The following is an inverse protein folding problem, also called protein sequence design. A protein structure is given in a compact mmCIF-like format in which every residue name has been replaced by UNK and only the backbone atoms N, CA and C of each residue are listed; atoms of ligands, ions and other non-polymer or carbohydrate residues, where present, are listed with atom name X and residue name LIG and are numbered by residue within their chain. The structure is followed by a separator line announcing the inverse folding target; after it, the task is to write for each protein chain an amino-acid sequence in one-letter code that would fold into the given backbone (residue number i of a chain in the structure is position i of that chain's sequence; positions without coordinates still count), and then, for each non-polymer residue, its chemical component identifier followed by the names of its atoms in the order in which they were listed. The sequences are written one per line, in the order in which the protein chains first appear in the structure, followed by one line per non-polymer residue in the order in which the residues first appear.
data_IF_709512722557
#
_entry.id   IF_709512722557
#
_cell.length_a   1.000
_cell.length_b   1.000
_cell.length_c   1.000
_cell.angle_alpha   90.00
_cell.angle_beta   90.00
_cell.angle_gamma   90.00
#
_symmetry.space_group_name_H-M   'P 1'
#
loop_
_entity.id
_entity.type
_entity.pdbx_description
1 polymer ?
#
# COMPACT_ATOMS: atom_id res chain seq x y z
N UNK A 1 -0.64 -19.55 11.94
CA UNK A 1 -0.31 -17.83 11.95
C UNK A 1 0.73 -17.77 11.34
N UNK A 2 0.80 -16.72 10.83
CA UNK A 2 2.11 -16.25 10.21
C UNK A 2 2.38 -14.97 10.68
N UNK A 3 3.79 -15.35 11.06
CA UNK A 3 4.92 -14.35 11.99
C UNK A 3 5.12 -12.43 11.77
N UNK A 4 4.68 -12.92 10.07
CA UNK A 4 4.98 -11.66 9.48
C UNK A 4 3.59 -10.89 9.09
N UNK A 5 2.83 -11.67 8.85
CA UNK A 5 2.06 -10.72 8.74
C UNK A 5 1.37 -9.84 10.63
N UNK A 6 1.54 -10.27 11.93
CA UNK A 6 1.41 -9.27 12.77
C UNK A 6 2.73 -8.48 13.15
N UNK A 7 3.62 -8.52 12.44
CA UNK A 7 4.85 -7.48 12.08
C UNK A 7 4.58 -6.50 11.25
N UNK A 8 3.81 -6.69 10.34
CA UNK A 8 3.62 -5.80 9.55
C UNK A 8 2.12 -5.13 10.28
N UNK A 9 1.55 -5.65 10.94
CA UNK A 9 0.13 -4.74 11.46
C UNK A 9 0.58 -3.97 12.59
N UNK A 10 1.77 -4.19 13.37
CA UNK A 10 2.40 -4.04 14.42
C UNK A 10 3.15 -2.54 13.83
N UNK A 11 3.83 -2.57 12.89
CA UNK A 11 4.48 -1.61 11.90
C UNK A 11 3.42 -0.54 11.81
N UNK A 12 2.38 -1.27 10.60
CA UNK A 12 0.74 -0.27 10.39
C UNK A 12 0.51 0.89 11.56
N UNK A 13 0.19 -0.02 12.30
CA UNK A 13 -0.62 0.59 13.68
C UNK A 13 0.33 1.80 14.26
N UNK A 14 1.76 1.48 14.90
CA UNK A 14 2.95 2.57 14.64
C UNK A 14 2.83 3.97 13.53
N UNK A 15 3.00 3.43 12.22
CA UNK A 15 2.57 4.50 11.04
C UNK A 15 1.73 5.56 11.69
N UNK A 16 0.14 4.77 11.85
CA UNK A 16 -1.19 5.53 11.94
C UNK A 16 -0.89 6.31 12.98
N UNK A 17 -0.29 5.65 14.41
CA UNK A 17 0.11 6.75 15.69
C UNK A 17 0.68 8.08 14.94
N UNK A 18 1.93 7.68 14.53
CA UNK A 18 2.38 8.67 14.18
C UNK A 18 1.83 9.79 13.13
N UNK A 19 1.11 9.31 12.23
CA UNK A 19 0.44 10.43 11.58
C UNK A 19 -0.11 11.22 12.01
N UNK A 20 -1.85 10.36 12.89
CA UNK A 20 -2.41 11.08 13.96
C UNK A 20 -1.60 12.32 15.20
N UNK A 21 -0.27 11.98 15.45
CA UNK A 21 0.05 12.98 16.58
C UNK A 21 0.81 14.19 15.70
N UNK A 22 1.08 14.14 14.49
CA UNK A 22 1.80 15.24 13.67
C UNK A 22 0.08 15.82 12.94
N UNK A 23 -0.56 14.87 12.52
CA UNK A 23 -1.87 16.10 11.96
C UNK A 23 -2.32 16.85 13.29
N UNK A 24 -2.59 16.33 14.47
CA UNK A 24 -2.80 17.17 15.43
C UNK A 24 -1.93 18.51 15.95
N UNK A 25 -0.94 17.88 15.64
CA UNK A 25 0.48 19.28 15.73
C UNK A 25 0.31 19.99 14.54
N UNK A 26 -0.19 19.93 13.70
CA UNK A 26 -0.03 20.43 12.08
C UNK A 26 -1.25 20.55 10.86
N UNK A 27 -2.30 21.18 12.14
CA UNK A 27 -3.97 21.46 11.45
C UNK A 27 -3.93 21.40 9.87
N UNK A 28 -3.21 22.64 9.59
CA UNK A 28 -2.64 23.48 8.35
C UNK A 28 -1.69 22.15 7.23
N UNK A 29 -1.19 21.63 8.05
CA UNK A 29 0.04 20.76 7.38
C UNK A 29 0.02 19.90 6.02
N UNK A 30 0.28 19.76 5.03
CA UNK A 30 0.25 18.54 4.05
C UNK A 30 1.41 17.81 5.02
N UNK A 31 1.22 16.21 4.85
CA UNK A 31 2.12 14.89 5.18
C UNK A 31 3.03 14.53 3.98
N UNK A 32 4.35 15.32 4.63
CA UNK A 32 4.74 14.90 3.06
C UNK A 32 5.60 13.71 2.14
N UNK A 33 5.64 12.27 3.46
CA UNK A 33 5.76 11.07 3.21
C UNK A 33 4.89 10.58 3.42
N UNK A 34 3.56 10.67 3.09
CA UNK A 34 2.35 10.04 2.65
C UNK A 34 2.47 8.91 1.64
N UNK A 35 3.27 9.16 0.79
CA UNK A 35 3.54 8.68 -0.22
C UNK A 35 4.90 7.05 0.04
N UNK A 36 5.88 7.69 1.01
CA UNK A 36 7.07 6.53 1.11
C UNK A 36 6.40 5.60 2.27
N UNK A 37 4.92 5.54 3.02
CA UNK A 37 4.98 4.98 3.58
C UNK A 37 3.29 4.17 3.11
N UNK A 38 2.52 4.60 2.05
CA UNK A 38 1.46 3.90 1.70
C UNK A 38 1.77 2.88 0.02
N UNK A 39 2.67 3.29 -0.14
CA UNK A 39 3.93 2.19 -1.19
C UNK A 39 5.10 1.59 -0.09
N UNK A 40 5.17 1.45 1.02
CA UNK A 40 6.14 0.47 1.84
C UNK A 40 5.27 -0.98 1.73
N UNK A 41 6.20 -2.14 1.11
CA UNK A 41 5.63 -3.44 1.22
C UNK A 41 4.71 -4.07 2.24
N UNK A 42 5.38 -3.30 3.41
CA UNK A 42 4.41 -3.92 4.50
C UNK A 42 3.10 -3.39 4.66
N UNK A 43 3.05 -2.13 4.15
CA UNK A 43 1.65 -1.37 4.20
C UNK A 43 0.80 -2.38 3.67
N UNK A 44 1.23 -2.39 1.91
CA UNK A 44 1.07 -3.43 0.88
C UNK A 44 0.25 -4.69 1.44
N UNK A 45 1.13 -5.28 2.06
CA UNK A 45 0.62 -6.63 2.56
C UNK A 45 -0.54 -6.49 3.35
N UNK A 46 -0.15 -5.54 4.32
CA UNK A 46 -1.86 -5.56 5.20
C UNK A 46 -2.56 -4.93 4.35
N UNK A 47 -2.83 -4.29 3.38
CA UNK A 47 -3.70 -3.91 3.20
C UNK A 47 -4.43 -4.83 2.10
N UNK A 48 -3.35 -6.11 1.63
CA UNK A 48 -3.85 -6.95 0.52
C UNK A 48 -4.65 -7.55 1.29
N UNK A 49 -4.03 -8.64 2.53
CA UNK A 49 -4.99 -9.13 3.69
C UNK A 49 -6.24 -8.84 3.70
N UNK A 50 -6.72 -7.50 4.30
CA UNK A 50 -7.72 -6.96 4.47
C UNK A 50 -8.60 -7.15 3.06
N UNK A 51 -8.12 -7.02 1.89
CA UNK A 51 -8.90 -6.50 0.65
C UNK A 51 -9.19 -8.27 0.38
N UNK A 52 -8.49 -9.44 0.62
CA UNK A 52 -8.31 -10.70 0.48
C UNK A 52 -9.45 -11.05 0.61
N UNK A 53 -9.84 -10.47 2.29
CA UNK A 53 -10.53 -11.23 3.41
C UNK A 53 -11.94 -10.59 2.67
N UNK A 54 -11.82 -9.70 1.76
CA UNK A 54 -13.71 -8.89 1.64
C UNK A 54 -13.98 -9.72 1.02
N UNK A 55 -15.66 -9.82 0.81
CA UNK A 55 -16.79 -10.33 0.42
C UNK A 55 -16.71 -10.63 -0.77
N UNK A 56 -16.25 -9.22 -1.56
CA UNK A 56 -15.88 -9.53 -3.02
C UNK A 56 -14.42 -9.98 -3.24
N UNK A 57 -13.60 -10.63 -2.52
CA UNK A 57 -12.47 -11.27 -2.60
C UNK A 57 -12.21 -11.92 -4.09
N UNK A 58 -13.48 -13.00 -4.08
CA UNK A 58 -14.17 -14.05 -5.70
C UNK A 58 -14.79 -13.18 -6.61
N UNK A 59 -15.04 -11.99 -6.72
CA UNK A 59 -15.34 -11.31 -7.57
C UNK A 59 -14.74 -10.60 -8.58
N UNK A 60 -14.22 -10.63 -9.85
CA UNK A 60 -13.11 -10.21 -10.79
C UNK A 60 -13.51 -8.80 -10.95
N UNK A 61 -12.32 -8.17 -10.80
CA UNK A 61 -12.72 -6.68 -10.97
C UNK A 61 -12.63 -6.24 -13.00
N UNK A 62 -12.95 -5.22 -13.03
CA UNK A 62 -12.35 -4.88 -15.05
C UNK A 62 -11.23 -5.43 -15.09
N UNK A 63 -10.06 -5.83 -14.72
CA UNK A 63 -8.56 -6.61 -15.24
C UNK A 63 -9.10 -8.45 -15.15
N UNK A 64 -10.29 -8.43 -15.13
CA UNK A 64 -10.93 -9.74 -14.92
C UNK A 64 -9.92 -11.00 -13.75
N UNK A 65 -8.95 -9.89 -12.77
CA UNK A 65 -8.49 -10.95 -11.99
C UNK A 65 -9.29 -10.53 -10.61
N UNK A 66 -8.75 -11.93 -9.54
CA UNK A 66 -9.54 -12.18 -8.79
C UNK A 66 -8.25 -12.81 -7.36
N UNK A 67 -9.02 -12.61 -6.49
CA UNK A 67 -7.95 -12.69 -5.56
C UNK A 67 -7.15 -14.32 -5.37
N UNK A 68 -8.06 -15.37 -6.10
CA UNK A 68 -7.52 -16.84 -6.25
C UNK A 68 -6.20 -16.66 -7.27
N UNK A 69 -6.51 -15.62 -8.19
CA UNK A 69 -5.84 -15.55 -9.58
C UNK A 69 -4.20 -15.22 -9.41
N UNK A 70 -4.33 -14.42 -8.22
CA UNK A 70 -3.33 -13.68 -7.95
C UNK A 70 -2.74 -14.87 -7.07
N UNK A 71 -3.62 -15.42 -6.28
CA UNK A 71 -2.47 -16.20 -5.07
C UNK A 71 -1.95 -17.38 -5.71
N UNK A 72 -2.27 -17.57 -6.92
CA UNK A 72 -1.92 -18.94 -7.71
C UNK A 72 -0.45 -18.03 -8.23
N UNK A 73 -0.66 -17.29 -9.19
CA UNK A 73 0.67 -16.11 -9.08
C UNK A 73 1.71 -15.83 -8.58
N UNK A 74 1.34 -15.97 -6.71
CA UNK A 74 2.54 -15.42 -5.87
C UNK A 74 1.87 -14.05 -5.64
N UNK A 75 1.37 -13.60 -4.56
CA UNK A 75 1.29 -13.12 -3.81
C UNK A 75 2.36 -12.10 -3.46
N UNK A 76 3.73 -12.00 -3.09
CA UNK A 76 4.57 -11.57 -2.96
C UNK A 76 4.93 -10.96 -4.09
N UNK A 77 5.36 -11.93 -5.38
CA UNK A 77 5.43 -11.11 -6.13
C UNK A 77 4.44 -9.86 -6.88
N UNK A 78 3.39 -10.78 -6.64
CA UNK A 78 2.39 -9.31 -7.16
C UNK A 78 2.57 -7.95 -6.46
N UNK A 79 2.98 -8.01 -5.05
CA UNK A 79 2.94 -6.75 -4.42
C UNK A 79 4.38 -6.05 -4.43
N UNK A 80 5.27 -6.90 -4.91
CA UNK A 80 6.65 -6.30 -5.63
C UNK A 80 6.08 -5.42 -6.25
N UNK A 81 5.74 -6.33 -7.76
CA UNK A 81 5.53 -5.39 -9.10
C UNK A 81 4.74 -4.15 -8.62
N UNK A 82 3.59 -4.32 -8.02
CA UNK A 82 2.94 -3.37 -7.76
C UNK A 82 3.58 -1.99 -6.77
N UNK A 83 4.44 -2.58 -5.79
CA UNK A 83 5.08 -1.28 -5.46
C UNK A 83 6.10 -0.83 -5.96
N UNK A 84 6.70 -1.54 -7.00
CA UNK A 84 7.51 -0.88 -7.88
C UNK A 84 6.51 0.17 -8.83
N UNK A 85 5.93 -0.11 -9.58
CA UNK A 85 4.69 0.46 -10.28
C UNK A 85 4.60 1.85 -9.55
N UNK A 86 4.17 1.99 -8.70
CA UNK A 86 3.86 3.26 -7.78
C UNK A 86 4.32 3.98 -7.59
N UNK A 87 6.32 3.12 -7.38
CA UNK A 87 7.44 4.46 -6.67
C UNK A 87 7.64 4.88 -8.12
N UNK A 88 7.82 4.39 -9.41
CA UNK A 88 8.07 4.84 -10.76
C UNK A 88 7.10 5.85 -11.24
N UNK A 89 5.91 5.57 -11.25
CA UNK A 89 4.73 6.49 -11.38
C UNK A 89 5.26 7.95 -10.69
N UNK A 90 5.25 7.79 -9.56
CA UNK A 90 6.07 9.21 -8.63
C UNK A 90 6.95 9.92 -9.10
N UNK A 91 7.80 9.07 -9.88
CA UNK A 91 9.39 9.73 -10.30
C UNK A 91 8.72 10.11 -11.68
N UNK A 92 8.04 9.72 -12.71
CA UNK A 92 7.20 10.21 -14.03
C UNK A 92 6.49 11.70 -13.35
N UNK A 93 5.76 11.67 -12.35
CA UNK A 93 5.02 12.80 -12.12
C UNK A 93 6.05 14.22 -12.17
N UNK A 94 6.69 14.26 -11.10
CA UNK A 94 7.80 14.68 -10.22
C UNK A 94 8.65 15.62 -11.94
N UNK A 95 9.10 14.57 -12.61
CA UNK A 95 10.00 14.81 -13.96
C UNK A 95 9.01 15.92 -14.87
N UNK A 96 7.51 15.76 -15.07
CA UNK A 96 6.61 16.28 -15.89
C UNK A 96 6.38 17.53 -14.98
N UNK A 97 6.17 17.92 -13.68
CA UNK A 97 6.19 18.64 -13.20
C UNK A 97 7.31 20.15 -12.74
N UNK A 98 8.75 19.47 -13.10
CA UNK A 98 9.82 20.29 -13.19
C UNK A 98 10.01 20.89 -14.66
N UNK A 99 9.76 20.46 -15.40
CA UNK A 99 9.82 20.55 -16.82
C UNK A 99 8.97 21.39 -17.93
N UNK A 100 8.41 22.52 -16.98
CA UNK A 100 7.98 23.96 -18.09
C UNK A 100 7.98 24.82 -17.18
#
# INVERSE_FOLDING_TARGET
MDMDHWADEAWVLGVQRKLYQWSKANPEGAWRDMWGWVTDLRMLRHAWQRVASNRGGRIAGIDGMTVGRIRQKGEHRFLEGLQAELRTAIDAVSYTCMGR
#
